data_IF_952395829970
#
_entry.id   IF_952395829970
#
_cell.length_a   1.000
_cell.length_b   1.000
_cell.length_c   1.000
_cell.angle_alpha   90.00
_cell.angle_beta   90.00
_cell.angle_gamma   90.00
#
_symmetry.space_group_name_H-M   'P 1'
#
loop_
_entity.id
_entity.type
_entity.pdbx_description
1 polymer ?
#
# COMPACT_ATOMS: atom_id res chain seq x y z
N UNK A 1 -34.05 39.16 -27.79
CA UNK A 1 -33.17 40.88 -28.09
C UNK A 1 -31.98 39.82 -28.68
N UNK A 2 -32.02 39.53 -29.97
CA UNK A 2 -30.97 39.69 -30.81
C UNK A 2 -29.94 40.65 -31.12
N UNK A 3 -28.60 40.21 -30.50
CA UNK A 3 -27.18 41.53 -30.90
C UNK A 3 -26.65 40.91 -32.06
N UNK A 4 -26.48 41.38 -33.01
CA UNK A 4 -25.69 40.81 -34.40
C UNK A 4 -24.09 41.36 -33.52
N UNK A 5 -23.16 40.52 -33.92
CA UNK A 5 -21.83 40.67 -34.83
C UNK A 5 -21.62 41.18 -35.92
N UNK A 6 -20.91 41.98 -35.93
CA UNK A 6 -20.35 42.71 -37.26
C UNK A 6 -18.79 42.27 -37.40
N UNK A 7 -18.53 42.05 -38.84
CA UNK A 7 -17.30 41.20 -39.23
C UNK A 7 -15.97 42.55 -38.66
N UNK A 8 -14.97 42.26 -38.47
CA UNK A 8 -14.06 43.13 -38.32
C UNK A 8 -13.12 42.63 -39.93
N UNK A 9 -12.82 43.82 -40.43
CA UNK A 9 -11.39 43.70 -41.70
C UNK A 9 -10.46 43.14 -41.48
N UNK A 10 -9.79 42.18 -41.97
CA UNK A 10 -8.31 41.85 -42.08
C UNK A 10 -7.65 43.20 -42.92
N UNK A 11 -6.37 43.75 -42.10
CA UNK A 11 -5.19 43.75 -42.42
C UNK A 11 -4.21 42.67 -42.86
N UNK A 12 -3.53 42.30 -44.09
CA UNK A 12 -2.33 41.78 -44.13
C UNK A 12 -1.31 42.07 -43.69
N UNK A 13 -0.58 41.51 -42.77
CA UNK A 13 0.73 42.61 -42.44
C UNK A 13 1.93 40.66 -42.70
N UNK A 14 2.70 40.80 -43.61
CA UNK A 14 4.09 39.27 -44.00
C UNK A 14 4.85 39.85 -43.24
N UNK A 15 5.17 38.88 -42.25
CA UNK A 15 6.59 39.41 -42.01
C UNK A 15 7.10 37.53 -41.51
N UNK A 16 7.87 37.11 -42.60
CA UNK A 16 8.32 35.71 -42.40
C UNK A 16 8.88 35.39 -41.49
N UNK A 17 8.40 34.78 -40.49
CA UNK A 17 9.32 34.13 -39.38
C UNK A 17 9.39 31.99 -40.07
N UNK A 18 11.09 31.91 -40.06
CA UNK A 18 11.02 30.48 -40.40
C UNK A 18 10.68 29.32 -39.87
N UNK A 19 9.83 28.83 -40.03
CA UNK A 19 9.65 27.47 -39.40
C UNK A 19 10.54 26.38 -38.66
N UNK A 20 11.03 26.23 -38.07
CA UNK A 20 12.18 25.24 -37.39
C UNK A 20 11.60 23.98 -38.14
N UNK A 21 12.22 23.28 -39.01
CA UNK A 21 12.31 22.23 -39.42
C UNK A 21 11.75 21.09 -38.54
N UNK A 22 10.54 20.04 -39.33
CA UNK A 22 10.77 18.99 -38.78
C UNK A 22 11.60 17.60 -38.53
N UNK A 23 11.25 17.04 -37.91
CA UNK A 23 12.26 15.91 -37.43
C UNK A 23 11.82 14.72 -38.26
N UNK A 24 12.70 14.21 -39.22
CA UNK A 24 12.88 13.18 -39.85
C UNK A 24 12.17 11.91 -39.39
N UNK A 25 11.00 11.95 -39.97
CA UNK A 25 10.37 10.40 -39.24
C UNK A 25 10.40 9.73 -39.88
N UNK A 26 11.66 9.12 -40.63
CA UNK A 26 12.18 7.95 -40.98
C UNK A 26 12.18 7.33 -40.17
N UNK A 27 11.62 6.53 -39.20
CA UNK A 27 12.20 5.76 -38.45
C UNK A 27 11.39 4.03 -38.89
N UNK A 28 12.00 2.43 -39.09
CA UNK A 28 11.25 1.69 -39.39
C UNK A 28 10.05 1.43 -39.21
N UNK A 29 9.22 1.27 -39.89
CA UNK A 29 7.92 0.62 -39.82
C UNK A 29 8.08 -0.44 -38.34
N UNK A 30 6.80 -0.37 -37.49
CA UNK A 30 6.30 -1.11 -36.82
C UNK A 30 6.04 -2.40 -37.43
N UNK A 31 6.43 -3.61 -37.18
CA UNK A 31 6.18 -4.93 -37.26
C UNK A 31 4.48 -5.34 -37.76
N UNK A 32 4.57 -5.41 -38.74
CA UNK A 32 2.97 -6.01 -39.22
C UNK A 32 2.31 -6.70 -38.11
N UNK A 33 1.00 -6.49 -37.64
CA UNK A 33 0.14 -8.09 -36.66
C UNK A 33 0.36 -9.28 -37.50
N UNK A 34 1.36 -10.13 -36.61
CA UNK A 34 0.71 -11.85 -36.67
C UNK A 34 1.76 -11.39 -35.79
N UNK A 35 1.58 -11.58 -34.07
CA UNK A 35 2.33 -11.90 -33.23
C UNK A 35 2.09 -12.93 -32.56
N UNK A 36 2.19 -14.02 -32.10
CA UNK A 36 2.18 -15.34 -31.25
C UNK A 36 2.70 -14.03 -29.85
N UNK A 37 2.19 -14.69 -28.90
CA UNK A 37 2.25 -14.00 -27.64
C UNK A 37 4.15 -14.14 -26.95
N UNK A 38 4.57 -14.02 -27.65
CA UNK A 38 6.12 -13.53 -27.61
C UNK A 38 6.04 -12.46 -26.03
N UNK A 39 6.78 -12.74 -25.00
CA UNK A 39 7.44 -11.92 -23.89
C UNK A 39 8.23 -11.24 -24.19
N UNK A 40 7.77 -10.39 -23.85
CA UNK A 40 8.27 -8.78 -24.97
C UNK A 40 9.51 -8.33 -23.79
N UNK A 41 9.70 -9.14 -22.82
CA UNK A 41 11.05 -8.73 -21.91
C UNK A 41 11.50 -9.65 -21.42
N UNK A 42 12.35 -10.16 -21.64
CA UNK A 42 13.57 -11.18 -21.24
C UNK A 42 14.43 -10.21 -19.82
N UNK A 43 13.56 -10.36 -18.04
CA UNK A 43 14.38 -9.82 -17.17
C UNK A 43 15.67 -10.01 -17.13
N UNK A 44 16.86 -9.17 -17.18
CA UNK A 44 17.93 -9.21 -17.08
C UNK A 44 18.26 -9.70 -15.50
N UNK A 45 19.46 -10.89 -15.24
CA UNK A 45 19.59 -10.39 -13.97
C UNK A 45 19.45 -9.30 -13.05
N UNK A 46 18.64 -9.46 -11.93
CA UNK A 46 18.97 -8.43 -10.89
C UNK A 46 20.26 -8.18 -10.14
N UNK A 47 20.79 -6.90 -10.60
CA UNK A 47 22.14 -6.68 -9.57
C UNK A 47 21.53 -6.02 -8.13
N UNK A 48 21.50 -6.60 -6.85
CA UNK A 48 21.07 -6.23 -5.92
C UNK A 48 21.60 -5.23 -5.37
N UNK A 49 22.44 -3.91 -5.52
CA UNK A 49 22.98 -2.75 -6.07
C UNK A 49 22.09 -1.63 -6.23
N UNK A 50 20.90 -2.23 -7.22
CA UNK A 50 19.79 -1.29 -7.46
C UNK A 50 19.20 -0.76 -6.30
N UNK A 51 19.46 -1.33 -5.56
CA UNK A 51 18.46 -0.79 -4.16
C UNK A 51 19.18 -0.09 -3.37
N UNK A 52 20.51 0.17 -3.69
CA UNK A 52 21.40 0.67 -3.15
C UNK A 52 21.50 2.78 -3.30
N UNK A 53 21.23 2.85 -4.58
CA UNK A 53 20.64 4.07 -5.18
C UNK A 53 19.85 4.86 -4.46
N UNK A 54 20.63 6.13 -4.34
CA UNK A 54 19.70 7.18 -4.12
C UNK A 54 18.84 7.83 -4.74
N UNK A 55 17.59 7.58 -5.24
CA UNK A 55 16.97 8.82 -6.66
C UNK A 55 16.68 9.66 -5.50
N UNK A 56 17.17 11.11 -6.02
CA UNK A 56 16.44 12.33 -6.19
C UNK A 56 14.81 12.68 -6.20
N UNK A 57 13.64 12.45 -5.45
CA UNK A 57 12.80 12.44 -5.59
C UNK A 57 11.88 13.79 -5.00
N UNK A 58 12.99 14.73 -4.51
CA UNK A 58 12.18 16.30 -4.78
C UNK A 58 12.01 16.93 -5.93
N UNK A 59 10.55 17.92 -6.26
CA UNK A 59 10.50 18.46 -6.99
C UNK A 59 9.50 17.40 -8.45
N UNK A 60 9.63 15.87 -8.08
CA UNK A 60 8.70 15.53 -8.86
C UNK A 60 7.07 15.24 -8.21
N UNK A 61 6.38 16.32 -7.39
CA UNK A 61 5.69 15.84 -7.35
C UNK A 61 5.09 14.68 -6.14
N UNK A 62 6.34 14.35 -5.79
CA UNK A 62 6.42 13.38 -4.85
C UNK A 62 5.52 13.46 -3.53
N UNK A 63 4.30 13.05 -3.33
CA UNK A 63 3.73 12.80 -1.76
C UNK A 63 4.77 12.84 -0.73
N UNK A 64 5.31 11.98 -0.72
CA UNK A 64 6.48 11.29 0.53
C UNK A 64 7.47 12.53 0.84
N UNK A 65 7.68 13.27 -0.20
CA UNK A 65 9.03 14.23 0.04
C UNK A 65 8.70 15.82 -0.16
N UNK A 66 7.73 16.02 -1.44
CA UNK A 66 7.20 17.49 -1.22
C UNK A 66 6.13 17.90 -0.64
N UNK A 67 5.39 17.25 0.29
CA UNK A 67 4.30 18.17 0.76
C UNK A 67 4.22 18.12 2.45
N UNK A 68 5.84 18.14 2.59
CA UNK A 68 5.91 18.04 4.14
C UNK A 68 5.36 19.77 4.59
N UNK A 69 6.10 20.67 4.01
CA UNK A 69 5.48 22.17 4.63
C UNK A 69 4.08 22.33 4.09
N UNK A 70 3.63 21.91 3.01
CA UNK A 70 1.80 21.79 2.94
C UNK A 70 1.26 21.43 3.92
N UNK A 71 1.79 20.20 4.48
CA UNK A 71 1.14 19.29 5.57
C UNK A 71 1.58 19.91 6.88
N UNK A 72 2.23 21.27 6.91
CA UNK A 72 2.36 21.51 8.26
C UNK A 72 3.85 20.82 9.29
N UNK A 73 4.54 20.56 8.43
CA UNK A 73 5.76 19.40 8.50
C UNK A 73 7.13 20.34 8.53
N UNK A 74 8.11 20.29 9.01
CA UNK A 74 9.44 20.36 8.43
C UNK A 74 9.94 20.61 6.93
N UNK A 75 10.60 21.44 6.34
CA UNK A 75 11.00 21.28 5.09
C UNK A 75 12.12 20.45 5.34
N UNK A 76 13.39 20.24 5.93
CA UNK A 76 14.14 18.92 6.13
C UNK A 76 13.98 17.82 6.70
N UNK A 77 12.28 17.77 7.27
CA UNK A 77 11.72 16.54 7.51
C UNK A 77 12.05 15.36 6.85
N UNK A 78 12.90 13.99 7.41
CA UNK A 78 13.04 12.80 6.72
C UNK A 78 12.07 11.73 6.60
N UNK A 79 11.36 11.53 5.39
CA UNK A 79 10.14 11.13 5.10
C UNK A 79 10.08 9.89 5.25
N UNK A 80 9.44 9.16 5.79
CA UNK A 80 9.29 7.48 5.93
C UNK A 80 8.10 6.85 6.80
N UNK A 81 6.89 8.18 6.13
CA UNK A 81 5.14 7.72 6.56
C UNK A 81 5.01 6.94 5.28
N UNK A 82 4.54 7.62 3.94
CA UNK A 82 3.60 6.76 3.33
C UNK A 82 4.35 5.70 2.57
N UNK A 83 3.14 4.54 2.10
CA UNK A 83 3.30 3.16 2.06
C UNK A 83 3.99 3.38 0.08
N UNK A 84 5.17 3.66 0.02
CA UNK A 84 5.77 3.84 -1.43
C UNK A 84 7.11 3.62 -1.17
N UNK A 85 7.95 3.07 -1.90
CA UNK A 85 9.24 3.01 -1.94
C UNK A 85 10.15 4.17 -2.18
N UNK A 86 11.27 4.19 -1.89
CA UNK A 86 12.71 4.79 -2.61
C UNK A 86 13.64 4.06 -3.44
N UNK A 87 12.82 3.14 -4.14
CA UNK A 87 13.08 2.33 -4.90
C UNK A 87 12.93 2.56 -6.40
N UNK A 88 13.42 2.36 -7.76
CA UNK A 88 12.97 2.05 -8.68
C UNK A 88 12.39 1.37 -9.25
N UNK A 89 11.12 1.11 -9.64
CA UNK A 89 10.46 -0.22 -10.31
C UNK A 89 11.79 -1.58 -11.13
N UNK A 90 10.65 -2.45 -11.46
CA UNK A 90 11.52 -3.76 -12.06
C UNK A 90 12.03 -2.89 -13.62
N UNK A 91 13.39 -3.56 -13.50
CA UNK A 91 13.70 -2.87 -15.21
C UNK A 91 13.05 -3.28 -16.22
N UNK A 92 12.06 -4.61 -15.78
CA UNK A 92 10.80 -4.90 -17.15
C UNK A 92 9.89 -3.99 -17.40
N UNK A 93 9.52 -3.04 -15.82
CA UNK A 93 8.19 -2.53 -15.87
C UNK A 93 8.67 -1.18 -16.82
N UNK A 94 10.09 -0.64 -16.51
CA UNK A 94 10.70 0.78 -17.05
C UNK A 94 10.91 0.43 -18.16
N UNK A 95 10.76 -0.29 -19.16
CA UNK A 95 11.38 -1.15 -20.40
C UNK A 95 9.77 -1.06 -21.06
N UNK A 96 8.96 -1.74 -20.40
CA UNK A 96 7.28 -1.74 -21.15
C UNK A 96 6.75 -0.26 -21.09
N UNK A 97 6.99 0.68 -20.34
CA UNK A 97 6.71 1.97 -20.21
C UNK A 97 7.10 3.10 -21.06
N UNK A 98 8.29 3.06 -21.17
CA UNK A 98 9.23 3.45 -22.39
C UNK A 98 8.27 3.42 -23.79
N UNK A 99 8.08 1.84 -24.31
CA UNK A 99 7.85 1.17 -25.47
C UNK A 99 6.67 2.09 -25.14
N UNK A 100 5.45 1.99 -24.53
CA UNK A 100 4.34 2.70 -24.30
C UNK A 100 4.22 3.85 -25.06
N UNK A 101 5.23 4.94 -24.02
CA UNK A 101 5.50 6.08 -23.78
C UNK A 101 5.78 6.50 -25.67
N UNK A 102 6.97 5.66 -26.10
CA UNK A 102 7.61 6.02 -27.39
C UNK A 102 6.10 5.63 -28.41
N UNK A 103 5.42 4.84 -28.26
CA UNK A 103 3.93 4.46 -29.31
C UNK A 103 3.17 6.02 -29.41
N UNK A 104 3.05 6.61 -28.27
CA UNK A 104 2.81 7.99 -28.31
C UNK A 104 1.27 8.33 -28.66
N UNK A 105 0.22 7.03 -28.26
CA UNK A 105 -1.12 7.17 -28.39
C UNK A 105 -1.89 6.59 -27.33
N UNK A 106 -2.19 7.42 -26.07
CA UNK A 106 -2.67 7.22 -24.88
C UNK A 106 -4.18 7.01 -25.15
N UNK A 107 -4.94 6.26 -26.17
CA UNK A 107 -6.58 6.14 -26.22
C UNK A 107 -7.33 5.06 -24.99
N UNK A 108 -8.07 4.45 -25.13
CA UNK A 108 -8.67 3.87 -24.55
C UNK A 108 -8.36 2.76 -24.41
N UNK A 109 -8.25 2.14 -23.61
CA UNK A 109 -7.85 0.66 -23.21
C UNK A 109 -8.57 -0.13 -22.53
N UNK A 110 -7.90 -1.62 -22.59
CA UNK A 110 -8.83 -2.68 -21.49
C UNK A 110 -8.08 -3.79 -21.48
N UNK A 111 -8.27 -4.87 -20.55
CA UNK A 111 -7.39 -5.33 -20.53
C UNK A 111 -7.47 -6.97 -21.70
N UNK A 112 -6.38 -7.07 -21.91
CA UNK A 112 -6.47 -7.82 -23.54
C UNK A 112 -5.87 -9.46 -22.47
N UNK A 113 -6.08 -10.49 -23.98
CA UNK A 113 -5.65 -11.53 -23.25
C UNK A 113 -4.59 -11.91 -22.85
N UNK A 114 -3.18 -10.66 -23.13
CA UNK A 114 -2.21 -10.88 -22.73
C UNK A 114 -2.01 -10.82 -21.36
N UNK A 115 -2.71 -9.59 -20.72
CA UNK A 115 -2.92 -9.12 -19.58
C UNK A 115 -3.54 -10.34 -18.53
N UNK A 116 -4.19 -10.84 -19.23
CA UNK A 116 -5.44 -11.55 -18.23
C UNK A 116 -4.40 -12.81 -17.73
N UNK A 117 -3.70 -13.29 -19.33
CA UNK A 117 -2.87 -14.38 -19.30
C UNK A 117 -1.49 -14.04 -18.08
N UNK A 118 -0.82 -12.81 -17.91
CA UNK A 118 0.00 -12.46 -17.07
C UNK A 118 -0.72 -12.78 -15.32
N UNK A 119 -1.88 -12.23 -15.49
CA UNK A 119 -2.72 -12.17 -14.57
C UNK A 119 -2.38 -14.06 -13.52
N UNK A 120 -3.57 -14.22 -14.33
CA UNK A 120 -3.23 -16.03 -13.78
C UNK A 120 -2.32 -16.24 -13.93
N UNK A 121 -1.20 -15.95 -14.49
CA UNK A 121 0.26 -16.98 -14.51
C UNK A 121 0.43 -16.29 -13.33
N UNK A 122 0.36 -15.19 -12.96
CA UNK A 122 1.26 -14.54 -11.49
C UNK A 122 0.75 -15.66 -10.12
N UNK A 123 -0.81 -15.23 -10.58
CA UNK A 123 -1.25 -16.36 -9.08
C UNK A 123 -1.03 -17.55 -9.26
N UNK A 124 -1.22 -18.25 -10.55
CA UNK A 124 -0.62 -20.26 -10.22
C UNK A 124 0.63 -19.94 -9.88
N UNK A 125 1.42 -19.11 -10.12
CA UNK A 125 3.22 -19.30 -10.12
C UNK A 125 3.63 -18.99 -8.18
N UNK A 126 2.66 -18.25 -8.02
CA UNK A 126 3.45 -16.74 -6.41
C UNK A 126 2.49 -17.78 -5.71
N UNK A 127 1.31 -18.10 -6.04
CA UNK A 127 0.35 -18.30 -4.48
C UNK A 127 -0.04 -20.04 -4.58
N UNK A 128 0.13 -20.69 -6.12
CA UNK A 128 -0.41 -21.89 -6.37
C UNK A 128 -2.26 -21.97 -6.81
N UNK A 129 -2.49 -20.25 -6.72
CA UNK A 129 -4.06 -20.42 -6.85
C UNK A 129 -4.41 -20.36 -8.82
N UNK A 130 -5.25 -21.13 -8.62
CA UNK A 130 -5.89 -20.91 -10.27
C UNK A 130 -6.53 -20.04 -10.66
N UNK A 131 -6.83 -18.76 -10.77
CA UNK A 131 -7.46 -17.48 -10.96
C UNK A 131 -8.21 -17.82 -12.19
N UNK A 132 -9.54 -17.83 -12.47
CA UNK A 132 -10.16 -17.38 -13.77
C UNK A 132 -10.23 -16.48 -14.65
N UNK A 133 -9.68 -15.93 -15.67
CA UNK A 133 -9.88 -14.69 -16.19
C UNK A 133 -10.63 -13.99 -15.92
N UNK A 134 -12.06 -14.28 -16.43
CA UNK A 134 -12.98 -13.56 -15.94
C UNK A 134 -13.43 -13.26 -14.79
N UNK A 135 -13.25 -13.90 -13.57
CA UNK A 135 -13.12 -13.13 -12.54
C UNK A 135 -12.39 -11.87 -12.14
N UNK A 136 -11.94 -11.50 -12.97
CA UNK A 136 -11.06 -9.93 -12.61
C UNK A 136 -12.06 -9.06 -12.91
N UNK A 137 -11.66 -7.72 -12.09
CA UNK A 137 -12.28 -6.90 -12.40
C UNK A 137 -10.87 -5.64 -12.06
N UNK A 138 -10.66 -4.64 -13.17
CA UNK A 138 -9.94 -3.60 -13.06
C UNK A 138 -10.38 -2.47 -12.64
N UNK A 139 -9.86 -1.45 -11.14
CA UNK A 139 -10.15 -0.78 -10.74
C UNK A 139 -9.00 0.89 -10.52
N UNK A 140 -9.14 1.48 -10.30
CA UNK A 140 -7.66 3.02 -9.93
C UNK A 140 -7.38 2.66 -8.84
N UNK A 141 -7.48 1.66 -8.13
CA UNK A 141 -6.74 1.12 -6.77
C UNK A 141 -7.39 0.37 -5.73
N UNK A 142 -6.65 -0.20 -4.99
CA UNK A 142 -7.64 -1.10 -3.71
C UNK A 142 -8.73 -0.19 -2.94
N UNK A 143 -7.76 0.93 -2.17
CA UNK A 143 -9.10 1.45 -1.85
C UNK A 143 -10.35 2.03 -2.30
N UNK A 144 -10.42 2.76 -3.16
CA UNK A 144 -11.66 2.50 -4.44
C UNK A 144 -12.33 1.32 -4.41
N UNK A 145 -11.95 0.21 -4.55
CA UNK A 145 -12.03 -1.40 -4.76
C UNK A 145 -13.05 -1.61 -2.96
N UNK A 146 -12.19 -1.06 -2.07
CA UNK A 146 -12.98 -1.36 -0.91
C UNK A 146 -13.92 -0.72 -0.66
N UNK A 147 -13.95 0.78 -1.22
CA UNK A 147 -15.29 1.45 -0.93
C UNK A 147 -16.52 1.45 -1.57
N UNK A 148 -16.26 0.39 -2.86
CA UNK A 148 -17.15 0.30 -3.79
C UNK A 148 -17.79 -0.99 -3.11
N UNK A 149 -16.82 -2.10 -2.71
CA UNK A 149 -17.64 -3.15 -2.29
C UNK A 149 -18.78 -2.58 -0.97
N UNK A 150 -17.89 -1.81 -0.48
CA UNK A 150 -18.49 -1.35 1.22
C UNK A 150 -19.91 -1.16 0.62
N UNK A 151 -20.18 -0.06 -0.68
CA UNK A 151 -21.44 0.56 -1.22
C UNK A 151 -21.85 -0.58 -2.01
N UNK A 152 -21.84 -1.77 -2.50
CA UNK A 152 -22.32 -2.86 -3.20
C UNK A 152 -22.92 -3.66 -1.91
N UNK A 153 -22.58 -3.85 -0.77
CA UNK A 153 -22.77 -5.05 -0.08
C UNK A 153 -23.59 -4.64 0.88
N UNK A 154 -23.58 -3.17 1.44
CA UNK A 154 -23.74 -2.71 2.39
C UNK A 154 -24.95 -1.40 2.52
N UNK A 155 -25.87 -1.56 2.67
CA UNK A 155 -27.21 0.11 3.15
C UNK A 155 -26.38 1.20 4.06
N UNK A 156 -26.70 1.99 3.71
CA UNK A 156 -26.24 3.43 4.83
C UNK A 156 -26.98 3.07 6.11
N UNK A 157 -26.19 3.43 7.48
CA UNK A 157 -26.41 2.56 8.80
C UNK A 157 -25.67 1.30 9.01
N UNK A 158 -25.86 0.77 8.29
CA UNK A 158 -25.26 -0.83 8.35
C UNK A 158 -23.95 -1.18 8.75
N UNK A 159 -23.85 -2.13 9.19
CA UNK A 159 -22.19 -2.27 10.17
C UNK A 159 -21.16 -2.87 9.36
N UNK A 160 -19.98 -2.66 9.26
CA UNK A 160 -19.15 -2.98 8.52
C UNK A 160 -17.75 -3.60 9.45
N UNK A 161 -17.23 -4.73 9.66
CA UNK A 161 -16.49 -5.33 10.25
C UNK A 161 -14.65 -4.95 10.14
N UNK A 162 -13.98 -4.48 11.21
CA UNK A 162 -12.41 -4.28 10.60
C UNK A 162 -12.12 -5.11 11.79
N UNK A 163 -10.31 -5.00 11.84
CA UNK A 163 -9.41 -5.80 12.69
C UNK A 163 -8.36 -4.36 13.38
N UNK A 164 -8.62 -3.89 14.13
CA UNK A 164 -7.63 -2.76 14.71
C UNK A 164 -6.76 -3.46 15.58
N UNK A 165 -5.24 -2.38 15.37
CA UNK A 165 -4.80 -1.66 14.48
C UNK A 165 -4.83 -1.98 12.79
N UNK A 166 -5.47 -1.24 12.05
CA UNK A 166 -5.57 -1.92 10.63
C UNK A 166 -5.35 -0.25 9.86
N UNK A 167 -5.08 -0.39 8.82
CA UNK A 167 -4.33 0.72 7.64
C UNK A 167 -5.57 1.36 7.77
N UNK A 168 -5.91 2.83 7.94
CA UNK A 168 -6.79 3.41 8.29
C UNK A 168 -7.62 4.28 7.29
N UNK A 169 -7.53 3.72 5.79
CA UNK A 169 -8.89 4.22 4.84
C UNK A 169 -9.48 2.82 4.94
N UNK A 170 -9.46 1.90 5.85
CA UNK A 170 -10.44 0.40 6.18
C UNK A 170 -11.20 1.62 6.78
N UNK A 171 -11.70 2.14 8.00
CA UNK A 171 -12.11 2.94 8.82
C UNK A 171 -12.88 4.07 7.90
N UNK A 172 -11.93 4.87 7.13
CA UNK A 172 -12.62 6.16 5.88
C UNK A 172 -13.91 5.31 4.82
N UNK A 173 -13.49 4.13 4.48
CA UNK A 173 -14.11 3.85 3.71
C UNK A 173 -15.43 3.10 4.22
N UNK A 174 -15.85 3.05 5.11
CA UNK A 174 -17.13 2.53 5.81
C UNK A 174 -17.56 3.89 6.31
N UNK A 175 -16.84 4.96 6.72
CA UNK A 175 -17.72 6.10 7.83
C UNK A 175 -17.86 7.18 6.29
N UNK A 176 -17.08 7.12 5.33
CA UNK A 176 -17.50 8.35 4.30
C UNK A 176 -18.51 7.84 3.04
N UNK A 177 -18.87 6.39 3.51
CA UNK A 177 -19.85 6.34 2.94
C UNK A 177 -21.13 6.06 3.78
N UNK A 178 -21.83 6.59 5.22
CA UNK A 178 -22.36 6.52 5.54
C UNK A 178 -22.71 5.23 6.73
N UNK A 179 -22.09 4.49 6.91
CA UNK A 179 -21.45 3.00 7.33
C UNK A 179 -20.96 2.86 8.89
N UNK A 180 -21.55 1.85 9.54
CA UNK A 180 -20.94 1.63 11.00
C UNK A 180 -19.49 1.16 11.06
N UNK A 181 -18.40 1.29 11.14
CA UNK A 181 -17.48 0.67 12.15
C UNK A 181 -17.94 -0.37 13.20
N UNK A 182 -17.52 -1.59 12.94
CA UNK A 182 -17.36 -2.00 14.24
C UNK A 182 -16.12 -2.43 14.08
N UNK A 183 -15.38 -2.19 15.39
CA UNK A 183 -13.86 -2.53 14.93
C UNK A 183 -13.89 -3.69 16.19
N UNK A 184 -12.98 -4.64 15.38
CA UNK A 184 -12.37 -5.71 16.93
C UNK A 184 -11.27 -5.76 17.28
N UNK A 185 -10.57 -5.35 18.05
CA UNK A 185 -9.35 -5.08 18.54
C UNK A 185 -8.45 -6.82 18.40
N UNK A 186 -7.80 -6.47 17.38
CA UNK A 186 -6.50 -7.64 17.85
C UNK A 186 -5.86 -7.63 19.13
N UNK A 187 -5.28 -8.85 19.57
CA UNK A 187 -4.74 -9.27 21.08
C UNK A 187 -2.75 -9.42 20.39
N UNK A 188 -2.16 -8.39 21.15
CA UNK A 188 -1.01 -8.51 21.30
C UNK A 188 -0.24 -9.47 22.51
N UNK A 189 0.42 -10.85 22.37
CA UNK A 189 0.44 -11.25 23.34
C UNK A 189 1.73 -11.16 23.50
N UNK A 190 2.45 -12.00 24.76
CA UNK A 190 3.91 -11.74 24.87
C UNK A 190 4.88 -11.71 24.10
N UNK A 191 5.05 -12.24 23.08
CA UNK A 191 6.20 -12.06 22.39
C UNK A 191 5.65 -11.29 21.35
N UNK A 192 4.76 -10.22 21.33
CA UNK A 192 4.45 -9.29 20.55
C UNK A 192 4.22 -9.35 19.75
N UNK A 193 3.42 -10.79 19.51
CA UNK A 193 2.80 -10.87 18.28
C UNK A 193 1.38 -10.33 18.17
N UNK A 194 0.96 -10.26 16.52
CA UNK A 194 -0.37 -9.73 16.91
C UNK A 194 -1.77 -10.84 16.67
N UNK A 195 -2.50 -11.14 17.30
CA UNK A 195 -3.67 -12.36 16.85
C UNK A 195 -5.29 -12.07 16.98
N UNK A 196 -5.78 -12.59 16.29
CA UNK A 196 -6.93 -12.63 16.00
C UNK A 196 -7.67 -13.18 17.50
N UNK A 197 -8.92 -12.05 17.75
CA UNK A 197 -9.77 -12.79 18.59
C UNK A 197 -10.93 -13.07 18.53
N UNK A 198 -10.98 -14.56 17.75
CA UNK A 198 -12.48 -15.04 16.79
C UNK A 198 -13.35 -15.10 18.02
N UNK A 199 -13.37 -15.04 18.72
CA UNK A 199 -14.47 -14.79 19.70
C UNK A 199 -15.16 -13.68 19.83
N UNK A 200 -14.39 -12.90 19.75
CA UNK A 200 -15.16 -11.54 20.24
C UNK A 200 -15.49 -10.92 18.76
N UNK A 201 -15.10 -11.29 17.74
CA UNK A 201 -15.42 -11.22 16.58
C UNK A 201 -16.60 -12.05 16.15
N UNK A 202 -16.95 -13.41 16.48
CA UNK A 202 -18.11 -13.66 16.29
C UNK A 202 -19.38 -13.26 17.24
N UNK A 203 -18.79 -12.90 18.40
CA UNK A 203 -19.86 -12.02 19.60
C UNK A 203 -20.44 -10.83 19.00
N UNK A 204 -19.07 -9.94 18.02
CA UNK A 204 -19.42 -8.50 17.58
C UNK A 204 -20.55 -8.87 16.49
N UNK A 205 -20.60 -9.95 15.71
CA UNK A 205 -21.19 -10.36 14.16
C UNK A 205 -21.99 -10.60 15.10
N UNK A 206 -23.12 -11.32 15.68
CA UNK A 206 -24.03 -11.78 16.56
C UNK A 206 -25.14 -10.13 16.76
N UNK A 207 -23.70 -9.54 17.54
CA UNK A 207 -24.75 -8.39 18.46
C UNK A 207 -24.68 -7.45 16.93
N UNK A 208 -24.07 -6.99 16.22
CA UNK A 208 -24.22 -6.36 15.26
C UNK A 208 -25.38 -6.25 14.11
N UNK A 209 -25.29 -7.62 13.78
CA UNK A 209 -25.49 -8.08 12.36
C UNK A 209 -25.13 -7.64 11.00
N UNK A 210 -23.43 -7.70 11.48
CA UNK A 210 -22.88 -7.02 10.61
C UNK A 210 -22.50 -8.60 9.60
N UNK A 211 -22.41 -8.19 8.35
CA UNK A 211 -22.25 -8.79 6.88
C UNK A 211 -21.54 -8.78 5.81
N UNK A 212 -20.62 -8.04 6.47
CA UNK A 212 -18.90 -7.71 5.82
C UNK A 212 -17.73 -7.49 6.42
N UNK A 213 -16.95 -8.08 6.25
CA UNK A 213 -15.75 -7.72 6.73
C UNK A 213 -14.99 -7.15 5.86
N UNK A 214 -13.69 -6.23 6.42
CA UNK A 214 -12.63 -5.85 5.53
C UNK A 214 -11.30 -6.95 6.34
N UNK A 215 -10.91 -7.54 5.59
CA UNK A 215 -9.39 -8.02 5.73
C UNK A 215 -8.24 -7.43 5.53
N UNK A 216 -7.47 -7.70 6.29
CA UNK A 216 -6.12 -7.01 5.60
C UNK A 216 -5.33 -8.30 5.88
N UNK A 217 -4.61 -8.56 4.45
CA UNK A 217 -3.81 -9.71 4.65
C UNK A 217 -3.05 -9.83 3.23
N UNK A 218 -1.58 -9.56 3.65
CA UNK A 218 -0.94 -9.22 4.81
C UNK A 218 -1.58 -8.22 5.83
N UNK A 219 -1.32 -8.24 7.15
CA UNK A 219 -2.01 -7.43 7.55
C UNK A 219 -0.33 -6.04 7.67
N UNK A 220 -1.11 -4.53 7.34
CA UNK A 220 -0.70 -3.67 7.73
C UNK A 220 -1.43 -2.61 8.93
N UNK A 221 -0.96 -2.17 10.12
CA UNK A 221 0.45 -1.75 10.24
C UNK A 221 1.40 -3.22 10.87
N UNK A 222 1.22 -3.99 11.60
CA UNK A 222 1.49 -4.73 12.46
C UNK A 222 2.38 -5.91 12.17
N UNK A 223 2.60 -6.53 10.58
CA UNK A 223 3.67 -6.89 10.08
C UNK A 223 3.22 -8.82 9.69
N UNK A 224 1.97 -8.83 10.16
CA UNK A 224 1.42 -10.34 10.25
C UNK A 224 1.35 -10.63 8.87
N UNK A 225 1.58 -11.82 8.09
CA UNK A 225 1.33 -12.74 7.37
C UNK A 225 0.18 -14.02 8.23
N UNK A 226 -0.76 -13.93 7.54
CA UNK A 226 -1.65 -14.71 8.39
C UNK A 226 -1.33 -16.13 7.69
N UNK A 227 -1.32 -17.47 9.02
CA UNK A 227 -1.04 -18.92 8.60
C UNK A 227 -2.38 -19.22 7.79
N UNK A 228 -2.06 -20.23 6.83
CA UNK A 228 -3.35 -20.72 6.43
C UNK A 228 -4.72 -21.20 7.59
N UNK A 229 -4.06 -21.89 8.54
CA UNK A 229 -4.95 -22.14 9.82
C UNK A 229 -5.47 -20.89 10.23
N UNK A 230 -5.35 -19.89 10.83
CA UNK A 230 -5.49 -18.60 11.18
C UNK A 230 -6.55 -18.53 10.08
N UNK A 231 -6.34 -18.36 9.12
CA UNK A 231 -7.39 -17.91 7.53
C UNK A 231 -8.24 -18.96 7.59
N UNK A 232 -8.29 -19.97 7.80
CA UNK A 232 -9.43 -21.33 7.71
C UNK A 232 -10.39 -21.28 8.74
N UNK A 233 -9.53 -20.64 10.15
CA UNK A 233 -10.38 -20.61 11.29
C UNK A 233 -11.51 -19.02 11.22
N UNK A 234 -11.09 -17.99 10.68
CA UNK A 234 -11.38 -17.12 9.88
C UNK A 234 -12.90 -17.58 9.29
N UNK A 235 -12.67 -17.87 8.55
CA UNK A 235 -13.08 -18.58 7.55
C UNK A 235 -14.56 -19.57 8.07
N UNK A 236 -14.41 -20.34 8.93
CA UNK A 236 -15.46 -21.39 9.77
C UNK A 236 -16.56 -20.70 10.02
N UNK A 237 -16.05 -19.03 10.83
CA UNK A 237 -16.82 -17.51 11.42
C UNK A 237 -17.44 -17.59 10.33
N UNK A 238 -16.62 -16.52 9.64
CA UNK A 238 -17.56 -15.74 8.02
C UNK A 238 -18.51 -16.82 7.74
N UNK A 239 -18.19 -17.66 6.95
CA UNK A 239 -18.94 -18.57 6.62
C UNK A 239 -20.44 -19.07 7.36
N UNK A 240 -20.16 -19.42 8.58
CA UNK A 240 -21.15 -19.93 9.56
C UNK A 240 -22.10 -18.62 9.48
N UNK A 241 -21.92 -17.66 9.44
CA UNK A 241 -22.74 -16.27 9.59
C UNK A 241 -22.81 -15.52 8.83
N UNK A 242 -22.57 -16.08 7.24
CA UNK A 242 -22.45 -15.53 5.69
C UNK A 242 -22.17 -14.12 5.49
N UNK A 243 -20.97 -13.96 6.20
CA UNK A 243 -20.34 -12.19 6.34
C UNK A 243 -19.50 -12.89 5.28
N UNK A 244 -19.44 -11.90 4.16
CA UNK A 244 -18.54 -11.44 3.00
C UNK A 244 -17.53 -11.23 3.35
N UNK A 245 -16.19 -11.64 3.06
CA UNK A 245 -14.61 -11.03 3.11
C UNK A 245 -14.17 -10.45 1.90
N UNK A 246 -14.07 -9.09 2.28
CA UNK A 246 -13.14 -7.75 1.29
C UNK A 246 -11.81 -8.02 1.81
N UNK A 247 -10.83 -9.14 1.01
CA UNK A 247 -9.67 -9.31 1.19
C UNK A 247 -8.61 -8.22 0.32
N UNK A 248 -8.53 -7.18 1.58
CA UNK A 248 -6.88 -6.61 1.04
C UNK A 248 -5.99 -7.16 0.99
N UNK A 249 -5.19 -8.06 0.05
CA UNK A 249 -4.47 -8.02 -0.45
C UNK A 249 -3.03 -7.74 -1.64
N UNK A 250 -3.33 -6.54 -1.15
CA UNK A 250 -2.24 -5.85 -1.90
C UNK A 250 -0.94 -5.60 -1.32
N UNK A 251 -0.02 -6.74 -0.01
CA UNK A 251 0.83 -6.69 0.36
C UNK A 251 1.38 -8.09 -0.02
N UNK A 252 0.48 -9.30 0.01
CA UNK A 252 0.69 -10.29 -0.71
C UNK A 252 1.86 -11.00 -0.82
N UNK A 253 2.46 -10.52 -2.16
CA UNK A 253 3.83 -10.69 -2.33
C UNK A 253 5.03 -10.39 -1.99
N UNK A 254 4.29 -9.49 -0.56
CA UNK A 254 5.79 -9.01 0.17
C UNK A 254 5.55 -9.77 1.30
N UNK A 255 5.25 -10.84 1.74
CA UNK A 255 5.81 -11.80 2.59
C UNK A 255 7.37 -12.13 2.91
N UNK A 256 8.08 -11.72 3.78
CA UNK A 256 9.22 -11.67 3.81
C UNK A 256 9.90 -13.51 3.30
N UNK A 257 11.50 -13.41 3.15
CA UNK A 257 11.81 -14.80 3.81
C UNK A 257 11.61 -15.86 4.71
N UNK A 258 10.84 -16.61 4.42
CA UNK A 258 10.57 -17.70 5.82
C UNK A 258 9.18 -17.51 5.60
N UNK A 259 8.35 -16.66 5.15
CA UNK A 259 6.82 -16.64 5.10
C UNK A 259 6.32 -16.58 3.84
N UNK A 260 5.24 -17.16 3.63
CA UNK A 260 4.87 -17.10 2.65
C UNK A 260 2.87 -16.95 2.75
N UNK A 261 2.80 -15.72 1.79
CA UNK A 261 0.64 -15.34 2.09
C UNK A 261 -0.07 -16.59 1.67
N UNK A 262 -1.22 -17.09 2.11
CA UNK A 262 -2.18 -17.64 1.38
C UNK A 262 -3.39 -16.61 1.12
N UNK A 263 -3.57 -16.48 -0.03
CA UNK A 263 -4.87 -15.78 -0.14
C UNK A 263 -6.08 -16.19 0.22
N UNK A 264 -6.69 -15.39 0.54
CA UNK A 264 -8.42 -15.90 1.56
C UNK A 264 -9.18 -17.10 0.54
N UNK A 265 -9.42 -16.87 -0.48
CA UNK A 265 -10.25 -16.82 -1.34
C UNK A 265 -9.56 -18.35 -2.28
N UNK A 266 -8.33 -18.70 -1.80
CA UNK A 266 -7.62 -19.75 -2.07
C UNK A 266 -7.96 -20.93 -1.62
N UNK A 267 -8.70 -20.79 0.01
CA UNK A 267 -8.47 -21.68 1.08
C UNK A 267 -9.81 -22.87 1.01
N UNK A 268 -10.54 -22.13 -0.10
CA UNK A 268 -11.74 -23.70 0.02
C UNK A 268 -12.67 -23.09 -1.24
N UNK A 269 -13.40 -23.63 -2.32
CA UNK A 269 -14.53 -23.52 -3.30
C UNK A 269 -15.55 -22.32 -2.28
N UNK A 270 -15.48 -22.64 -0.63
CA UNK A 270 -16.20 -21.80 -0.17
C UNK A 270 -16.04 -20.56 0.33
N UNK A 271 -15.08 -20.62 0.79
CA UNK A 271 -13.99 -19.38 0.95
C UNK A 271 -14.10 -18.50 -0.25
N UNK A 272 -13.92 -19.11 -1.96
CA UNK A 272 -14.06 -17.92 -2.85
C UNK A 272 -15.39 -17.56 -2.88
N UNK A 273 -16.33 -18.08 -2.71
CA UNK A 273 -17.54 -18.36 -3.14
C UNK A 273 -18.23 -16.77 -2.06
N UNK A 274 -17.45 -16.23 -0.82
CA UNK A 274 -17.88 -15.30 -0.54
C UNK A 274 -17.02 -14.32 0.10
N UNK A 275 -15.68 -14.45 -1.03
CA UNK A 275 -14.57 -13.37 -1.45
C UNK A 275 -14.65 -12.32 -2.29
N UNK A 276 -14.27 -11.03 -1.69
CA UNK A 276 -13.46 -10.49 -3.23
C UNK A 276 -12.33 -10.31 -2.75
N UNK A 277 -11.27 -10.47 -3.69
CA UNK A 277 -9.99 -10.15 -3.44
C UNK A 277 -9.79 -9.46 -3.88
N UNK A 278 -8.52 -7.87 -3.29
CA UNK A 278 -8.12 -6.45 -3.76
C UNK A 278 -6.83 -6.62 -3.82
N UNK A 279 -6.21 -6.97 -5.01
CA UNK A 279 -4.68 -6.95 -5.20
C UNK A 279 -4.20 -6.22 -6.37
N UNK A 280 -2.91 -5.73 -6.05
CA UNK A 280 -2.74 -4.44 -6.83
C UNK A 280 -0.81 -4.78 -7.11
N UNK A 281 -0.22 -4.81 -8.05
CA UNK A 281 1.50 -4.07 -8.17
C UNK A 281 1.61 -3.09 -7.52
N UNK A 282 0.77 -1.97 -7.20
CA UNK A 282 1.35 -1.03 -6.87
C UNK A 282 2.40 -0.85 -5.64
N UNK A 283 2.06 -1.73 -4.06
CA UNK A 283 2.72 -2.02 -3.75
C UNK A 283 4.25 -2.61 -3.92
N UNK A 284 3.94 -4.25 -4.28
CA UNK A 284 4.95 -4.94 -4.77
C UNK A 284 5.91 -4.62 -5.85
N UNK A 285 5.66 -3.50 -6.61
CA UNK A 285 6.80 -2.97 -7.76
C UNK A 285 6.74 -1.68 -7.92
N UNK A 286 6.20 -0.82 -6.76
CA UNK A 286 6.60 0.87 -6.41
C UNK A 286 5.63 1.42 -7.51
N UNK A 287 4.40 1.34 -8.31
CA UNK A 287 3.20 1.99 -9.10
C UNK A 287 2.01 2.14 -8.40
N UNK A 288 2.09 2.73 -7.54
CA UNK A 288 0.88 3.10 -6.76
C UNK A 288 0.63 4.50 -8.00
N UNK A 289 1.17 5.36 -8.43
CA UNK A 289 0.71 6.56 -9.39
C UNK A 289 0.62 6.15 -10.67
N UNK A 290 0.07 4.73 -10.85
CA UNK A 290 0.18 4.46 -12.30
C UNK A 290 -1.94 3.68 -11.88
N UNK A 291 -2.27 3.90 -10.74
CA UNK A 291 -3.76 3.28 -10.39
C UNK A 291 -4.01 2.41 -10.88
N UNK A 292 -3.60 1.01 -11.07
CA UNK A 292 -4.34 -0.31 -11.31
C UNK A 292 -4.41 -1.21 -9.73
N UNK A 293 -5.57 -1.65 -10.08
CA UNK A 293 -6.03 -3.03 -8.95
C UNK A 293 -6.62 -3.76 -9.76
N UNK A 294 -6.48 -5.24 -9.02
CA UNK A 294 -7.04 -6.42 -10.19
C UNK A 294 -8.18 -6.91 -8.94
N UNK A 295 -9.15 -6.66 -9.26
CA UNK A 295 -10.12 -7.17 -8.27
C UNK A 295 -11.14 -9.00 -8.45
N UNK A 296 -10.49 -9.86 -7.29
CA UNK A 296 -11.03 -11.13 -8.20
C UNK A 296 -11.95 -11.50 -7.37
N UNK A 297 -13.20 -12.20 -8.46
CA UNK A 297 -14.48 -12.26 -7.53
C UNK A 297 -14.84 -13.69 -8.39
N UNK A 298 -14.50 -14.90 -7.80
CA UNK A 298 -15.24 -16.27 -8.58
C UNK A 298 -16.83 -16.43 -8.38
N UNK A 299 -17.42 -15.99 -7.45
CA UNK A 299 -18.86 -16.00 -7.52
C UNK A 299 -19.31 -15.23 -8.36
N UNK A 300 -20.46 -14.99 -9.89
CA UNK A 300 -20.70 -14.81 -10.65
C UNK A 300 -21.76 -13.36 -10.06
N UNK A 301 -22.68 -13.79 -8.78
CA UNK A 301 -23.60 -12.93 -8.38
C UNK A 301 -23.24 -11.85 -7.25
N UNK A 302 -22.02 -11.87 -7.05
CA UNK A 302 -21.37 -11.15 -6.33
C UNK A 302 -20.15 -10.09 -7.19
N UNK A 303 -20.16 -10.48 -8.23
CA UNK A 303 -19.36 -10.22 -9.05
C UNK A 303 -19.91 -9.04 -10.03
N UNK A 304 -20.96 -9.46 -9.89
CA UNK A 304 -22.35 -8.63 -10.92
C UNK A 304 -22.63 -7.64 -10.38
N UNK A 305 -23.00 -7.82 -8.66
CA UNK A 305 -22.64 -7.11 -7.69
C UNK A 305 -22.16 -5.96 -7.59
N UNK A 306 -20.90 -6.31 -7.52
CA UNK A 306 -19.53 -5.06 -7.49
C UNK A 306 -19.53 -4.22 -8.95
N UNK A 307 -19.61 -5.23 -10.06
CA UNK A 307 -19.40 -4.45 -11.11
C UNK A 307 -20.52 -3.28 -11.34
N UNK A 308 -21.46 -3.66 -11.06
CA UNK A 308 -22.97 -2.53 -11.11
C UNK A 308 -22.56 -1.84 -10.38
N UNK A 309 -22.23 -1.89 -9.15
CA UNK A 309 -21.56 -0.27 -8.23
C UNK A 309 -20.40 0.15 -9.08
N UNK A 310 -19.49 -0.37 -9.52
CA UNK A 310 -18.59 0.65 -10.26
C UNK A 310 -18.69 1.25 -11.55
N UNK A 311 -19.87 0.90 -12.36
CA UNK A 311 -20.32 1.01 -13.18
C UNK A 311 -21.46 2.63 -12.66
N UNK A 312 -21.77 2.67 -11.72
CA UNK A 312 -22.23 4.41 -11.12
C UNK A 312 -21.53 5.06 -10.96
N UNK A 313 -19.61 5.08 -10.76
CA UNK A 313 -18.90 5.73 -10.50
C UNK A 313 -18.47 6.46 -11.98
N UNK A 314 -19.05 5.63 -13.38
CA UNK A 314 -18.35 6.24 -14.51
C UNK A 314 -17.08 5.60 -14.95
N UNK A 315 -16.54 4.81 -13.93
CA UNK A 315 -15.36 4.20 -14.08
C UNK A 315 -15.50 3.21 -14.76
N UNK A 316 -14.91 3.47 -16.43
CA UNK A 316 -15.11 2.11 -17.40
C UNK A 316 -13.48 1.80 -18.20
N UNK A 317 -12.92 2.69 -18.20
CA UNK A 317 -10.93 2.66 -19.23
C UNK A 317 -10.31 2.71 -18.05
N UNK A 318 -9.52 1.50 -18.12
CA UNK A 318 -8.11 1.37 -16.87
C UNK A 318 -7.55 2.33 -17.80
N UNK A 319 -6.29 3.04 -16.50
CA UNK A 319 -5.38 3.67 -17.49
C UNK A 319 -4.21 2.57 -17.74
N UNK A 320 -4.04 3.24 -19.52
CA UNK A 320 -3.34 2.46 -20.08
C UNK A 320 -1.70 2.21 -19.16
N UNK A 321 -1.00 3.02 -18.92
CA UNK A 321 0.22 3.03 -18.40
C UNK A 321 0.54 1.92 -17.52
N UNK A 322 -0.83 2.04 -16.68
CA UNK A 322 -1.03 0.94 -15.40
C UNK A 322 -1.36 -0.62 -15.82
N UNK A 323 -1.83 -0.82 -17.25
CA UNK A 323 -2.10 -2.13 -17.72
C UNK A 323 -0.81 -2.41 -17.99
N UNK A 324 -0.38 -1.33 -18.84
CA UNK A 324 1.35 -1.92 -19.43
C UNK A 324 1.93 -2.33 -18.41
N UNK A 325 2.04 -1.41 -17.37
CA UNK A 325 3.22 -1.95 -15.96
C UNK A 325 2.96 -3.12 -15.33
N UNK A 326 1.24 -3.06 -14.90
CA UNK A 326 0.92 -4.30 -14.53
C UNK A 326 1.47 -5.55 -14.92
N UNK A 327 0.77 -5.56 -16.14
CA UNK A 327 1.43 -7.28 -17.30
C UNK A 327 2.95 -6.99 -17.27
N UNK A 328 3.70 -6.06 -17.12
CA UNK A 328 5.30 -6.01 -17.52
C UNK A 328 5.74 -6.69 -16.13
N UNK A 329 4.90 -6.53 -15.07
CA UNK A 329 5.95 -6.81 -13.49
C UNK A 329 5.42 -8.28 -13.70
N UNK A 330 4.07 -8.28 -13.93
CA UNK A 330 3.59 -9.91 -13.45
C UNK A 330 4.34 -10.98 -14.57
N UNK A 331 4.49 -10.31 -16.16
CA UNK A 331 5.35 -11.70 -17.03
C UNK A 331 6.64 -11.59 -16.61
N UNK A 332 7.53 -10.59 -15.86
CA UNK A 332 9.30 -10.63 -15.76
C UNK A 332 9.41 -9.44 -14.41
N UNK A 333 8.43 -9.63 -13.62
CA UNK A 333 8.95 -9.42 -12.46
C UNK A 333 9.93 -9.99 -11.04
N UNK A 334 9.51 -11.56 -11.23
CA UNK A 334 9.49 -12.41 -10.39
C UNK A 334 11.00 -12.27 -9.53
N UNK A 335 12.18 -12.06 -10.32
CA UNK A 335 13.28 -11.88 -9.90
C UNK A 335 13.77 -10.93 -8.84
N UNK A 336 13.16 -9.56 -9.50
CA UNK A 336 13.32 -8.16 -8.95
C UNK A 336 12.43 -7.97 -7.59
N UNK A 337 11.26 -9.01 -7.82
CA UNK A 337 10.66 -8.52 -6.48
C UNK A 337 11.35 -9.43 -5.44
N UNK A 338 11.80 -10.64 -5.64
CA UNK A 338 12.14 -11.64 -4.61
C UNK A 338 13.95 -10.78 -3.89
N UNK A 339 14.12 -10.40 -4.86
CA UNK A 339 15.61 -9.26 -4.57
C UNK A 339 14.48 -8.40 -3.78
N UNK A 340 14.14 -7.70 -3.67
CA UNK A 340 13.31 -6.69 -3.06
C UNK A 340 12.82 -7.35 -1.41
N UNK A 341 12.51 -8.20 -1.83
CA UNK A 341 11.83 -8.97 -0.21
C UNK A 341 13.23 -9.57 0.35
N UNK A 342 14.19 -9.62 -0.19
CA UNK A 342 15.74 -10.08 0.89
C UNK A 342 16.12 -8.96 1.36
N UNK A 343 16.02 -7.61 0.00
CA UNK A 343 16.81 -6.14 0.74
C UNK A 343 15.84 -5.60 1.98
N UNK A 344 14.10 -5.89 1.89
CA UNK A 344 13.15 -5.60 3.05
C UNK A 344 13.83 -6.18 4.50
N UNK A 345 14.13 -7.71 4.28
CA UNK A 345 14.47 -9.07 5.02
C UNK A 345 16.22 -7.89 5.99
N UNK A 346 16.82 -7.38 5.27
CA UNK A 346 18.12 -7.14 5.40
C UNK A 346 17.87 -5.74 6.09
N UNK A 347 17.33 -4.73 5.59
CA UNK A 347 16.53 -3.39 6.42
C UNK A 347 16.24 -3.60 7.60
N UNK A 348 14.98 -4.93 7.60
CA UNK A 348 14.11 -5.42 9.07
C UNK A 348 15.51 -5.51 9.85
N UNK A 349 16.34 -6.65 9.89
CA UNK A 349 17.70 -6.96 10.87
C UNK A 349 18.20 -5.88 10.77
N UNK A 350 18.21 -4.94 10.34
CA UNK A 350 18.92 -3.37 10.43
C UNK A 350 18.34 -2.89 11.91
N UNK A 351 17.46 -2.71 11.14
CA UNK A 351 16.28 -1.77 12.41
C UNK A 351 16.24 -2.37 13.27
N UNK A 352 16.09 -3.60 13.62
CA UNK A 352 15.95 -4.62 15.08
C UNK A 352 17.20 -4.30 15.89
N UNK A 353 18.26 -4.21 15.04
CA UNK A 353 20.15 -4.44 15.58
C UNK A 353 19.90 -3.21 16.15
N UNK A 354 19.61 -2.07 15.35
CA UNK A 354 19.54 -1.17 16.54
C UNK A 354 18.69 -0.78 17.58
N UNK A 355 17.85 -1.23 17.33
CA UNK A 355 16.42 -1.05 18.61
C UNK A 355 17.37 -1.74 19.83
N UNK A 356 17.70 -2.89 19.64
CA UNK A 356 18.47 -3.78 20.73
C UNK A 356 19.16 -2.63 21.36
N UNK A 357 19.35 -1.50 20.96
CA UNK A 357 20.58 -0.21 21.57
C UNK A 357 19.86 0.65 21.91
N UNK A 358 18.62 0.60 22.19
CA UNK A 358 17.53 1.96 22.11
C UNK A 358 16.64 1.73 23.42
N UNK A 359 17.29 2.13 24.51
CA UNK A 359 16.12 1.70 25.72
C UNK A 359 14.69 2.39 25.32
N UNK A 360 13.27 1.14 25.52
CA UNK A 360 12.04 1.59 25.57
C UNK A 360 11.60 1.48 23.99
N UNK A 361 12.32 0.93 22.87
CA UNK A 361 11.71 1.25 21.77
C UNK A 361 11.70 -0.20 20.79
N UNK A 362 10.59 -0.96 20.72
CA UNK A 362 10.93 -2.50 20.42
C UNK A 362 9.95 -2.32 18.98
N UNK A 363 10.20 -2.99 18.01
CA UNK A 363 10.03 -3.56 16.94
C UNK A 363 8.93 -4.77 16.75
N UNK A 364 7.52 -4.54 16.94
CA UNK A 364 6.98 -5.85 16.89
C UNK A 364 7.42 -6.59 15.61
N UNK A 365 7.16 -8.03 15.90
CA UNK A 365 7.87 -9.21 15.05
C UNK A 365 6.61 -8.90 13.70
N UNK A 366 7.53 -8.67 12.50
CA UNK A 366 7.29 -8.43 10.95
C UNK A 366 7.23 -9.94 10.21
N UNK A 367 6.37 -10.23 9.40
CA UNK A 367 6.25 -11.55 8.94
C UNK A 367 6.39 -11.15 7.06
N UNK A 368 5.86 -9.90 6.86
CA UNK A 368 5.47 -9.11 5.61
C UNK A 368 5.05 -7.76 5.39
N UNK A 369 5.21 -7.47 4.50
CA UNK A 369 5.23 -5.96 4.13
C UNK A 369 6.72 -4.99 4.59
N UNK A 370 6.60 -4.06 3.99
CA UNK A 370 8.04 -3.10 4.77
C UNK A 370 7.78 -2.23 5.08
N UNK A 371 6.93 -2.26 6.24
CA UNK A 371 6.68 -1.32 7.25
C UNK A 371 6.40 -1.99 8.19
N UNK A 372 7.73 -1.44 9.24
CA UNK A 372 7.65 -1.76 10.47
C UNK A 372 6.58 -1.06 11.95
N UNK A 373 5.98 -1.51 13.02
CA UNK A 373 5.53 -1.40 13.71
C UNK A 373 6.62 -1.23 15.04
N UNK A 374 6.19 -0.33 15.40
CA UNK A 374 7.74 0.07 16.89
C UNK A 374 6.70 0.35 17.79
N UNK A 375 6.56 -0.14 18.85
CA UNK A 375 6.25 0.24 19.83
C UNK A 375 7.33 0.91 21.06
N UNK A 376 6.57 2.06 21.27
CA UNK A 376 7.27 3.44 21.68
C UNK A 376 7.11 3.39 23.25
N UNK A 377 6.31 2.63 23.83
CA UNK A 377 5.59 3.33 24.94
C UNK A 377 6.73 3.00 26.69
N UNK A 378 7.84 2.40 26.08
CA UNK A 378 8.87 1.91 27.44
C UNK A 378 9.71 3.35 26.79
N UNK A 379 9.75 3.66 26.29
CA UNK A 379 10.72 5.16 25.92
C UNK A 379 9.91 6.36 26.34
N UNK A 380 8.19 6.37 25.80
CA UNK A 380 7.74 7.18 26.35
C UNK A 380 7.26 7.34 27.96
N UNK A 381 7.40 6.06 28.18
CA UNK A 381 7.52 6.25 30.20
C UNK A 381 8.61 6.60 30.97
N UNK A 382 9.64 6.02 30.49
CA UNK A 382 11.29 6.99 30.25
C UNK A 382 11.24 8.38 30.73
N UNK A 383 10.96 8.92 29.48
CA UNK A 383 11.03 10.40 29.09
C UNK A 383 9.61 10.87 29.96
N UNK A 384 8.95 10.65 30.34
CA UNK A 384 7.78 10.95 31.52
C UNK A 384 6.45 11.94 30.29
N UNK A 385 6.62 11.20 28.85
CA UNK A 385 5.49 11.55 27.47
C UNK A 385 4.59 10.89 27.56
N UNK A 386 3.38 11.25 27.39
CA UNK A 386 2.45 10.85 27.04
C UNK A 386 2.30 10.70 25.72
N UNK A 387 1.25 9.26 25.14
CA UNK A 387 1.43 8.79 23.28
C UNK A 387 1.27 9.89 23.02
N UNK A 388 -0.14 10.84 22.83
CA UNK A 388 0.31 12.32 22.01
C UNK A 388 1.45 12.89 22.01
N UNK A 389 2.37 12.83 22.53
CA UNK A 389 3.43 13.60 22.40
C UNK A 389 4.47 12.70 21.46
N UNK A 390 4.03 11.79 20.91
CA UNK A 390 5.36 10.67 20.17
C UNK A 390 5.71 11.03 18.61
N UNK A 391 4.98 11.99 17.92
CA UNK A 391 4.53 12.14 16.68
C UNK A 391 5.48 13.53 16.73
N UNK A 392 5.34 14.89 17.78
CA UNK A 392 6.03 15.67 17.90
C UNK A 392 7.63 15.51 18.53
N UNK A 393 7.58 14.19 18.87
CA UNK A 393 9.45 14.11 19.39
C UNK A 393 9.72 13.65 18.19
N UNK A 394 9.36 12.88 17.38
CA UNK A 394 9.36 12.28 16.44
C UNK A 394 10.05 13.23 14.73
N UNK A 395 9.35 14.43 14.97
CA UNK A 395 9.38 15.37 13.79
C UNK A 395 9.97 16.53 14.77
N UNK A 396 10.03 16.76 15.59
CA UNK A 396 11.15 17.92 16.56
C UNK A 396 12.50 17.78 16.69
N UNK A 397 12.50 16.52 17.43
CA UNK A 397 13.63 16.76 17.82
C UNK A 397 14.47 15.12 16.82
N UNK A 398 13.83 13.70 16.56
CA UNK A 398 14.61 13.59 15.22
C UNK A 398 14.27 13.88 13.76
N UNK A 399 13.88 15.03 13.85
CA UNK A 399 13.42 15.11 12.55
C UNK A 399 13.06 14.24 11.56
N UNK A 400 12.28 13.34 12.08
CA UNK A 400 11.72 12.30 11.25
C UNK A 400 9.82 12.10 10.89
N UNK A 401 9.93 11.91 9.41
CA UNK A 401 8.49 12.30 9.63
C UNK A 401 8.10 10.75 9.41
N UNK A 402 7.40 9.92 10.24
CA UNK A 402 6.56 8.81 10.93
C UNK A 402 5.36 8.74 10.36
N UNK A 403 4.15 7.45 10.90
CA UNK A 403 2.81 7.73 10.73
C UNK A 403 2.59 7.52 12.18
N UNK A 404 2.22 8.14 13.23
CA UNK A 404 1.98 8.54 14.32
C UNK A 404 0.66 7.05 14.69
N UNK A 405 0.97 6.28 15.35
CA UNK A 405 0.00 4.85 15.99
C UNK A 405 -1.33 5.27 15.52
N UNK A 406 -1.93 6.14 16.42
CA UNK A 406 -3.33 6.62 16.74
C UNK A 406 -3.96 6.65 15.70
N UNK A 407 -3.27 6.83 14.30
CA UNK A 407 -3.86 7.02 13.11
C UNK A 407 -4.91 5.21 12.60
N UNK A 408 -4.45 4.57 13.04
CA UNK A 408 -4.75 3.13 12.65
C UNK A 408 -5.54 2.48 13.55
N UNK A 409 -6.27 3.27 14.39
CA UNK A 409 -7.25 2.87 15.80
C UNK A 409 -7.10 2.67 17.08
N UNK A 410 -7.51 1.63 17.65
CA UNK A 410 -6.98 1.37 18.87
C UNK A 410 -5.83 0.28 18.78
N UNK A 411 -5.23 0.44 19.69
CA UNK A 411 -4.17 -0.09 20.16
C UNK A 411 -2.91 0.38 19.64
N UNK A 412 -2.95 1.74 18.78
CA UNK A 412 -1.96 1.96 18.08
C UNK A 412 -1.26 3.42 18.88
N UNK A 413 -1.72 3.63 20.25
CA UNK A 413 -1.44 4.50 21.23
C UNK A 413 0.22 4.32 21.68
N UNK A 414 0.53 5.36 21.58
CA UNK A 414 2.44 4.81 21.61
C UNK A 414 2.79 4.39 20.96
N UNK A 415 2.58 3.91 19.47
CA UNK A 415 3.26 3.64 18.39
C UNK A 415 3.68 4.08 17.77
N UNK A 416 4.68 3.97 16.56
CA UNK A 416 4.46 4.58 15.10
C UNK A 416 4.96 3.62 14.49
N UNK A 417 4.68 3.45 12.88
CA UNK A 417 5.12 3.04 11.72
C UNK A 417 6.23 4.02 10.77
N UNK A 418 7.23 2.88 10.80
CA UNK A 418 7.85 3.41 9.51
C UNK A 418 8.48 2.18 8.35
N UNK A 419 8.52 3.03 7.32
CA UNK A 419 8.69 2.17 6.05
C UNK A 419 10.23 2.33 5.80
N UNK A 420 10.38 1.11 5.60
CA UNK A 420 11.77 0.64 5.60
C UNK A 420 12.37 0.28 3.67
N UNK A 421 11.47 0.16 3.01
CA UNK A 421 11.86 0.33 1.36
C UNK A 421 12.64 2.03 1.01
N UNK A 422 13.50 1.67 1.16
CA UNK A 422 14.52 2.96 1.37
C UNK A 422 16.19 2.44 1.12
N UNK A 423 17.00 3.24 0.43
CA UNK A 423 18.14 2.81 0.59
C UNK A 423 18.75 2.82 2.06
N UNK A 424 20.16 1.90 2.07
CA UNK A 424 20.85 2.19 3.28
C UNK A 424 20.81 3.06 3.75
N UNK A 425 21.76 3.72 2.99
CA UNK A 425 22.35 5.48 3.60
C UNK A 425 20.54 6.05 4.28
N UNK A 426 19.69 6.19 3.30
CA UNK A 426 18.61 6.62 3.56
C UNK A 426 18.22 5.77 5.15
N UNK A 427 17.66 4.70 5.55
CA UNK A 427 17.05 4.46 6.23
C UNK A 427 18.43 4.79 7.81
N UNK A 428 19.61 4.29 7.79
CA UNK A 428 20.87 4.52 8.10
C UNK A 428 20.65 5.99 9.28
N UNK A 429 20.51 7.23 7.86
CA UNK A 429 20.42 8.73 8.48
C UNK A 429 19.42 8.89 9.28
N UNK A 430 18.10 7.64 8.89
CA UNK A 430 17.01 8.28 9.80
C UNK A 430 16.75 7.05 11.02
N UNK A 431 17.74 5.87 11.21
CA UNK A 431 18.23 5.41 12.77
C UNK A 431 19.39 6.38 13.09
N UNK A 432 20.10 6.74 12.55
CA UNK A 432 21.06 7.77 13.53
C UNK A 432 20.26 8.79 13.90
N UNK A 433 19.21 9.88 13.66
CA UNK A 433 18.94 10.83 14.02
C UNK A 433 17.69 10.13 15.25
N UNK A 434 17.20 8.47 14.89
CA UNK A 434 16.30 8.23 16.20
C UNK A 434 17.19 8.11 17.47
N UNK A 435 18.49 7.41 17.29
CA UNK A 435 18.74 7.10 18.56
C UNK A 435 19.60 8.44 19.30
N UNK A 436 19.63 9.29 18.77
CA UNK A 436 20.07 11.09 19.00
C UNK A 436 18.93 11.42 19.70
N UNK A 437 17.81 11.35 19.08
CA UNK A 437 16.57 12.06 19.84
C UNK A 437 16.26 11.60 20.97
N UNK A 438 16.09 10.12 21.08
CA UNK A 438 15.93 9.41 22.41
C UNK A 438 16.82 9.21 23.45
N UNK A 439 17.71 9.16 22.87
CA UNK A 439 19.09 9.53 24.06
C UNK A 439 18.76 11.10 24.79
N UNK A 440 18.40 12.30 23.88
CA UNK A 440 18.38 13.22 24.12
C UNK A 440 17.17 13.74 25.08
N UNK A 441 16.03 13.33 24.90
CA UNK A 441 14.87 13.62 25.78
C UNK A 441 14.80 12.90 26.65
N UNK A 442 15.46 11.30 26.76
CA UNK A 442 15.56 10.70 27.73
C UNK A 442 16.54 11.28 28.95
N UNK A 443 17.85 11.91 28.52
CA UNK A 443 18.64 12.60 29.57
C UNK A 443 18.31 14.03 29.96
N UNK A 444 16.76 14.88 29.04
CA UNK A 444 16.71 15.99 29.96
C UNK A 444 15.38 15.75 30.98
N UNK A 445 14.86 14.30 30.76
CA UNK A 445 13.74 14.06 31.74
C UNK A 445 14.44 13.81 32.63
N UNK A 446 15.73 12.85 33.26
CA UNK A 446 16.13 12.49 34.08
C UNK A 446 16.91 13.44 35.12
N UNK A 447 16.84 14.96 34.08
CA UNK A 447 17.69 16.10 34.51
C UNK A 447 16.44 16.66 35.64
N UNK A 448 15.30 16.38 35.01
CA UNK A 448 14.28 17.64 35.21
C UNK A 448 13.86 16.51 36.95
N UNK A 449 13.70 15.39 36.71
CA UNK A 449 13.39 14.64 37.60
C UNK A 449 14.29 15.05 38.80
N UNK A 450 15.67 14.86 39.00
CA UNK A 450 17.11 14.99 39.62
C UNK A 450 16.53 16.50 40.70
N UNK A 451 16.22 17.43 39.63
CA UNK A 451 16.08 18.87 40.28
C UNK A 451 14.58 18.66 40.87
N UNK A 452 13.91 18.13 40.89
CA UNK A 452 12.43 18.02 41.66
C UNK A 452 12.60 17.18 42.98
N UNK A 453 13.67 16.24 43.13
CA UNK A 453 14.17 15.57 44.30
C UNK A 453 14.83 16.17 45.01
N UNK A 454 15.60 17.51 44.81
CA UNK A 454 16.52 18.39 45.34
C UNK A 454 15.81 19.29 45.85
N UNK A 455 14.56 20.20 45.36
CA UNK A 455 13.50 21.38 45.74
C UNK A 455 12.80 20.21 46.64
N UNK A 456 12.59 19.32 47.15
CA UNK A 456 11.41 18.68 48.03
C UNK A 456 12.60 17.92 49.50
N UNK A 457 13.53 18.10 48.89
CA UNK A 457 14.46 17.95 50.29
C UNK A 457 15.61 19.17 50.64
N UNK A 458 15.29 19.94 50.55
CA UNK A 458 15.74 21.46 50.91
C UNK A 458 14.44 22.28 51.86
#
# INVERSE_FOLDING_TARGET
MHTRLTPVSSSADSTDSACPARPDLTAPHAPTASSPAATFFTAPAVDPAVFDAVPDRRGTASLKWDSAVKRGRPEDVLPLWVADMDHATAPAVTSALLWRTRHGIFGYSEPDDAYRAALTGWFSRRYGWQVEAEWNTVTPGVVPALALAVRALTAPGETVLIEEPVYYPFRDVVEVNERTVAAVPLVRDADGVYRRDLAALEATIEATGARLLLLCNPHNPVGRVWSREELAALEEVTARHGVVVVADEIHADLALPGFATTPFASLSEAAAAHTITCTSPSKSFNLAGLQVANILISDAHLRRTFRRELATTGYSQPNTLGLTACRAAYESGDAWLDALREHIAAARAHVEALLERIEGIEAAPCEGTYLLWLDCSGFLKAAGLKPEQLDEVMLNEAGLWLDDGRIFGAGGEGFTRINVACPRATLDAALDRLEAAVATVTARAAEWAGRGRVALSA
#
